data_IF_263124027844
#
_entry.id   IF_263124027844
#
_cell.length_a   1.000
_cell.length_b   1.000
_cell.length_c   1.000
_cell.angle_alpha   90.00
_cell.angle_beta   90.00
_cell.angle_gamma   90.00
#
_symmetry.space_group_name_H-M   'P 1'
#
loop_
_entity.id
_entity.type
_entity.pdbx_description
1 polymer ?
#
# COMPACT_ATOMS: atom_id res chain seq x y z
N UNK A 1 -38.62 26.94 -88.09
CA UNK A 1 -37.25 26.19 -88.13
C UNK A 1 -37.02 25.84 -86.51
N UNK A 2 -36.88 24.46 -86.20
CA UNK A 2 -36.74 24.02 -84.95
C UNK A 2 -35.42 23.17 -85.43
N UNK A 3 -34.30 23.44 -84.46
CA UNK A 3 -33.38 22.69 -84.40
C UNK A 3 -33.63 21.79 -83.12
N UNK A 4 -33.45 20.70 -83.15
CA UNK A 4 -33.28 19.64 -82.38
C UNK A 4 -31.92 19.38 -82.07
N UNK A 5 -31.19 19.44 -80.58
CA UNK A 5 -30.23 19.29 -80.82
C UNK A 5 -30.16 18.16 -79.40
N UNK A 6 -29.61 16.86 -80.90
CA UNK A 6 -29.04 15.36 -80.27
C UNK A 6 -28.25 15.30 -79.34
N UNK A 7 -27.96 15.10 -78.26
CA UNK A 7 -27.33 14.57 -77.46
C UNK A 7 -27.10 12.81 -78.01
N UNK A 8 -25.58 12.67 -77.95
CA UNK A 8 -26.06 10.93 -78.43
C UNK A 8 -25.49 10.07 -76.81
N UNK A 9 -26.64 9.71 -76.98
CA UNK A 9 -26.70 8.16 -75.95
C UNK A 9 -25.25 7.19 -76.01
N UNK A 10 -24.26 7.58 -75.70
CA UNK A 10 -23.33 6.70 -75.35
C UNK A 10 -23.51 5.48 -74.41
N UNK A 11 -24.19 4.83 -74.67
CA UNK A 11 -23.84 3.38 -73.58
C UNK A 11 -22.75 2.92 -73.64
N UNK A 12 -22.28 2.95 -72.27
CA UNK A 12 -20.68 2.49 -72.33
C UNK A 12 -20.57 0.53 -72.24
N UNK A 13 -21.26 -0.16 -72.98
CA UNK A 13 -21.10 -1.46 -73.36
C UNK A 13 -19.78 -1.98 -74.49
N UNK A 14 -19.27 -1.45 -74.70
CA UNK A 14 -17.63 -1.40 -75.01
C UNK A 14 -16.65 -2.56 -74.24
N UNK A 15 -16.02 -3.59 -74.58
CA UNK A 15 -14.58 -3.74 -73.64
C UNK A 15 -14.36 -3.03 -72.74
N UNK A 16 -14.03 -2.01 -72.98
CA UNK A 16 -13.53 -1.20 -71.88
C UNK A 16 -13.98 -0.92 -70.81
N UNK A 17 -15.15 -0.27 -70.59
CA UNK A 17 -16.39 -0.69 -69.78
C UNK A 17 -16.66 -1.23 -68.72
N UNK A 18 -16.32 -2.94 -69.65
CA UNK A 18 -16.28 -3.99 -68.63
C UNK A 18 -15.30 -4.24 -67.48
N UNK A 19 -13.97 -4.02 -68.16
CA UNK A 19 -12.78 -4.17 -66.83
C UNK A 19 -12.81 -2.98 -65.76
N UNK A 20 -13.42 -1.52 -66.54
CA UNK A 20 -13.25 -0.55 -64.86
C UNK A 20 -14.49 -1.30 -64.12
N UNK A 21 -15.74 -2.00 -64.12
CA UNK A 21 -16.70 -2.28 -63.36
C UNK A 21 -16.23 -3.03 -62.64
N UNK A 22 -15.35 -4.28 -63.45
CA UNK A 22 -14.81 -5.38 -62.76
C UNK A 22 -13.72 -4.90 -61.86
N UNK A 23 -12.76 -4.01 -61.94
CA UNK A 23 -11.79 -3.38 -60.99
C UNK A 23 -12.55 -2.70 -59.60
N UNK A 24 -13.44 -1.70 -59.95
CA UNK A 24 -14.51 -0.90 -59.25
C UNK A 24 -14.95 -1.99 -58.56
N UNK A 25 -15.51 -3.04 -58.93
CA UNK A 25 -16.35 -3.81 -57.96
C UNK A 25 -15.66 -4.59 -57.19
N UNK A 26 -14.06 -5.32 -57.37
CA UNK A 26 -12.94 -5.66 -56.75
C UNK A 26 -12.66 -4.97 -55.50
N UNK A 27 -12.31 -3.85 -56.43
CA UNK A 27 -12.14 -2.63 -55.13
C UNK A 27 -13.19 -2.49 -54.25
N UNK A 28 -14.15 -1.91 -54.27
CA UNK A 28 -15.26 -2.35 -53.27
C UNK A 28 -15.10 -3.09 -52.35
N UNK A 29 -15.35 -4.51 -53.00
CA UNK A 29 -15.60 -5.85 -52.14
C UNK A 29 -13.94 -6.08 -51.11
N UNK A 30 -12.56 -5.87 -51.87
CA UNK A 30 -12.35 -5.19 -51.21
C UNK A 30 -11.96 -4.67 -49.72
N UNK A 31 -12.53 -3.44 -49.91
CA UNK A 31 -12.45 -2.58 -48.81
C UNK A 31 -14.08 -2.91 -48.02
N UNK A 32 -14.85 -3.66 -48.29
CA UNK A 32 -16.28 -4.06 -47.39
C UNK A 32 -15.42 -4.56 -46.97
N UNK A 33 -14.75 -6.29 -47.08
CA UNK A 33 -13.99 -7.05 -46.14
C UNK A 33 -13.24 -6.65 -45.21
N UNK A 34 -12.62 -5.78 -45.60
CA UNK A 34 -11.52 -5.16 -44.83
C UNK A 34 -12.36 -4.06 -43.78
N UNK A 35 -13.26 -3.44 -43.95
CA UNK A 35 -14.39 -3.13 -43.19
C UNK A 35 -14.97 -4.05 -41.97
N UNK A 36 -15.34 -4.97 -42.82
CA UNK A 36 -15.79 -6.23 -41.84
C UNK A 36 -15.16 -6.64 -40.74
N UNK A 37 -14.05 -7.27 -41.05
CA UNK A 37 -13.03 -7.66 -40.69
C UNK A 37 -12.29 -6.41 -39.40
N UNK A 38 -12.38 -5.19 -39.42
CA UNK A 38 -12.10 -4.28 -38.71
C UNK A 38 -13.30 -4.14 -37.84
N UNK A 39 -14.67 -4.12 -38.16
CA UNK A 39 -15.72 -3.78 -37.12
C UNK A 39 -15.88 -5.23 -36.47
N UNK A 40 -15.69 -6.62 -36.95
CA UNK A 40 -15.63 -7.60 -36.17
C UNK A 40 -14.52 -7.52 -34.88
N UNK A 41 -13.04 -7.16 -35.40
CA UNK A 41 -11.95 -6.98 -34.15
C UNK A 41 -12.49 -5.65 -33.13
N UNK A 42 -13.24 -4.82 -33.71
CA UNK A 42 -13.40 -3.82 -32.59
C UNK A 42 -14.70 -4.21 -32.08
N UNK A 43 -15.45 -5.38 -31.92
CA UNK A 43 -16.87 -5.79 -31.44
C UNK A 43 -15.86 -6.79 -30.54
N UNK A 44 -15.15 -7.67 -31.11
CA UNK A 44 -14.28 -8.35 -30.45
C UNK A 44 -13.77 -7.94 -28.77
N UNK A 45 -13.04 -6.79 -29.05
CA UNK A 45 -12.49 -6.29 -28.03
C UNK A 45 -13.21 -5.16 -27.34
N UNK A 46 -14.63 -4.91 -27.74
CA UNK A 46 -15.33 -4.32 -26.84
C UNK A 46 -16.28 -5.87 -26.33
N UNK A 47 -16.51 -6.73 -26.66
CA UNK A 47 -17.07 -7.74 -25.91
C UNK A 47 -15.90 -8.01 -24.59
N UNK A 48 -14.88 -8.41 -24.80
CA UNK A 48 -13.82 -8.53 -24.34
C UNK A 48 -13.85 -7.53 -22.96
N UNK A 49 -13.69 -6.54 -23.68
CA UNK A 49 -13.71 -5.37 -22.32
C UNK A 49 -14.96 -5.60 -21.37
N UNK A 50 -16.35 -5.54 -22.08
CA UNK A 50 -17.39 -6.03 -21.22
C UNK A 50 -17.25 -7.18 -20.42
N UNK A 51 -17.03 -8.03 -20.93
CA UNK A 51 -16.84 -9.71 -20.32
C UNK A 51 -15.72 -9.72 -19.25
N UNK A 52 -14.86 -8.58 -19.31
CA UNK A 52 -13.83 -8.77 -17.85
C UNK A 52 -14.26 -7.47 -17.09
N UNK A 53 -14.94 -6.50 -17.58
CA UNK A 53 -15.77 -5.26 -16.17
C UNK A 53 -16.80 -6.32 -15.43
N UNK A 54 -17.36 -6.95 -16.36
CA UNK A 54 -18.20 -7.93 -15.43
C UNK A 54 -18.07 -8.70 -14.78
N UNK A 55 -16.93 -9.40 -15.24
CA UNK A 55 -16.00 -10.49 -14.12
C UNK A 55 -15.25 -9.45 -13.18
N UNK A 56 -15.50 -8.32 -13.27
CA UNK A 56 -14.75 -7.76 -11.79
C UNK A 56 -16.08 -7.03 -11.01
N UNK A 57 -17.39 -7.03 -11.95
CA UNK A 57 -18.33 -6.91 -11.00
C UNK A 57 -18.73 -8.03 -10.38
N UNK A 58 -19.33 -9.40 -10.59
CA UNK A 58 -19.68 -10.27 -10.49
C UNK A 58 -18.69 -11.27 -9.94
N UNK A 59 -17.22 -10.87 -9.58
CA UNK A 59 -16.80 -12.01 -9.02
C UNK A 59 -16.32 -11.09 -7.55
N UNK A 60 -17.49 -10.37 -7.18
CA UNK A 60 -17.07 -10.00 -5.85
C UNK A 60 -17.81 -10.05 -4.58
N UNK A 61 -18.48 -11.63 -4.87
CA UNK A 61 -19.55 -11.68 -3.85
C UNK A 61 -19.03 -13.07 -2.88
N UNK A 62 -17.95 -12.50 -2.39
CA UNK A 62 -17.90 -13.49 -1.03
C UNK A 62 -16.93 -13.21 -0.14
N UNK A 63 -17.83 -12.75 0.86
CA UNK A 63 -17.03 -12.17 1.76
C UNK A 63 -16.21 -13.26 2.85
N UNK A 64 -15.46 -13.96 2.59
CA UNK A 64 -14.35 -14.60 3.72
C UNK A 64 -13.32 -13.63 3.69
N UNK A 65 -13.25 -12.57 4.61
CA UNK A 65 -11.88 -12.27 4.52
C UNK A 65 -11.01 -13.17 5.54
N UNK A 66 -9.54 -13.23 4.89
CA UNK A 66 -8.63 -13.41 5.10
C UNK A 66 -8.61 -15.36 5.91
N UNK A 67 -9.15 -15.79 6.03
CA UNK A 67 -9.40 -17.41 6.58
C UNK A 67 -7.61 -17.63 5.46
N UNK A 68 -6.96 -17.33 6.43
CA UNK A 68 -5.65 -18.45 6.63
C UNK A 68 -5.96 -19.65 6.43
N UNK A 69 -5.58 -20.32 5.35
CA UNK A 69 -6.50 -21.95 5.70
C UNK A 69 -6.18 -22.85 6.62
N UNK A 70 -6.59 -23.02 7.30
CA UNK A 70 -6.90 -23.64 8.90
C UNK A 70 -6.15 -24.70 8.66
N UNK A 71 -4.46 -24.73 7.68
CA UNK A 71 -3.67 -25.51 8.33
C UNK A 71 -3.49 -26.28 9.93
N UNK A 72 -4.42 -27.63 9.92
CA UNK A 72 -4.54 -28.28 11.44
C UNK A 72 -3.14 -27.79 11.70
N UNK A 73 -2.32 -27.66 11.44
CA UNK A 73 -0.86 -27.65 11.83
C UNK A 73 -0.24 -26.11 13.11
N UNK A 74 0.20 -26.47 14.25
CA UNK A 74 0.80 -25.56 14.79
C UNK A 74 1.60 -24.60 13.63
N UNK A 75 1.52 -23.36 14.18
CA UNK A 75 2.19 -22.11 13.08
C UNK A 75 2.40 -20.50 13.71
N UNK A 76 3.12 -20.38 13.14
CA UNK A 76 3.45 -18.40 13.37
C UNK A 76 2.55 -17.42 12.77
N UNK A 77 1.64 -17.11 12.99
CA UNK A 77 1.22 -16.20 12.69
C UNK A 77 1.61 -14.60 12.34
N UNK A 78 1.35 -14.05 10.65
CA UNK A 78 2.73 -13.52 10.15
C UNK A 78 1.41 -12.17 9.88
N UNK A 79 1.96 -10.92 10.57
CA UNK A 79 0.68 -9.97 9.95
C UNK A 79 2.08 -8.83 9.45
N UNK A 80 1.75 -8.35 8.42
CA UNK A 80 2.51 -7.31 7.67
C UNK A 80 2.60 -5.89 7.93
N UNK A 81 3.19 -5.28 8.12
CA UNK A 81 3.23 -3.61 8.39
C UNK A 81 3.83 -3.21 7.56
N UNK A 82 3.71 -2.65 6.17
CA UNK A 82 4.50 -2.39 5.03
C UNK A 82 4.38 -0.59 4.74
N UNK A 83 4.94 0.45 4.53
CA UNK A 83 5.00 1.35 4.03
C UNK A 83 4.27 2.70 4.99
N UNK A 84 3.62 3.79 4.78
CA UNK A 84 3.84 4.87 5.25
C UNK A 84 2.59 4.42 6.30
N UNK A 85 2.70 5.04 7.13
CA UNK A 85 1.78 4.70 8.40
C UNK A 85 0.87 6.14 8.43
N UNK A 86 -0.83 5.57 7.70
CA UNK A 86 -1.68 6.01 7.35
C UNK A 86 -1.25 7.42 6.50
N UNK A 87 -0.75 6.45 5.12
CA UNK A 87 -0.19 7.12 3.82
C UNK A 87 -1.23 6.93 2.87
N UNK A 88 -1.55 5.52 3.02
CA UNK A 88 -2.83 4.89 2.16
C UNK A 88 -4.26 5.45 2.53
N UNK A 89 -5.15 4.47 1.45
CA UNK A 89 -6.71 4.72 1.70
C UNK A 89 -7.15 3.52 2.51
N UNK A 90 -6.41 2.54 3.24
CA UNK A 90 -6.80 1.75 3.70
C UNK A 90 -6.38 2.17 5.33
N UNK A 91 -7.09 1.45 6.27
CA UNK A 91 -7.19 1.69 7.81
C UNK A 91 -6.26 0.64 8.62
N UNK A 92 -5.13 0.80 8.31
CA UNK A 92 -4.11 -0.06 8.98
C UNK A 92 -4.37 -0.10 10.22
N UNK A 93 -4.85 0.43 11.45
CA UNK A 93 -5.85 -0.19 12.67
C UNK A 93 -6.59 -1.48 12.73
N UNK A 94 -7.29 -0.81 11.54
CA UNK A 94 -8.12 -1.84 11.71
C UNK A 94 -7.78 -3.67 11.23
N UNK A 95 -6.66 -3.23 10.05
CA UNK A 95 -6.13 -4.33 9.35
C UNK A 95 -5.12 -5.06 10.78
N UNK A 96 -4.40 -4.11 11.19
CA UNK A 96 -3.63 -4.79 12.70
C UNK A 96 -4.36 -5.47 13.40
N UNK A 97 -5.36 -4.58 13.99
CA UNK A 97 -6.61 -5.62 14.89
C UNK A 97 -7.17 -6.61 14.30
N UNK A 98 -8.43 -6.57 13.12
CA UNK A 98 -8.81 -7.82 12.73
C UNK A 98 -8.20 -8.86 12.31
N UNK A 99 -6.41 -8.65 11.96
CA UNK A 99 -5.63 -9.32 11.75
C UNK A 99 -4.83 -10.26 13.15
N UNK A 100 -4.94 -9.64 14.40
CA UNK A 100 -4.70 -9.96 15.38
C UNK A 100 -5.39 -10.69 16.19
N UNK A 101 -7.02 -10.75 15.84
CA UNK A 101 -8.07 -11.27 16.74
C UNK A 101 -8.44 -12.39 15.86
N UNK A 102 -7.86 -12.44 14.27
CA UNK A 102 -8.22 -13.74 13.71
C UNK A 102 -7.01 -14.64 14.10
N UNK A 103 -5.76 -14.03 14.73
CA UNK A 103 -5.04 -14.78 15.21
C UNK A 103 -5.11 -15.43 16.31
N UNK A 104 -5.57 -14.50 16.87
CA UNK A 104 -5.92 -15.17 18.55
C UNK A 104 -7.16 -16.16 18.46
N UNK A 105 -7.94 -16.21 17.37
CA UNK A 105 -9.35 -17.19 17.69
C UNK A 105 -8.77 -18.38 17.04
N UNK A 106 -7.48 -18.26 16.72
CA UNK A 106 -6.78 -19.70 15.84
C UNK A 106 -6.33 -20.42 17.25
N UNK A 107 -6.99 -21.92 17.22
CA UNK A 107 -6.02 -22.91 18.87
C UNK A 107 -4.61 -23.03 18.43
N UNK A 108 -3.97 -23.07 17.08
CA UNK A 108 -3.15 -23.36 15.98
C UNK A 108 -1.92 -22.35 15.94
N UNK A 109 -2.01 -21.19 15.71
CA UNK A 109 -1.61 -19.74 16.08
C UNK A 109 -0.76 -19.84 17.53
N UNK A 110 0.61 -20.09 17.61
CA UNK A 110 1.74 -20.30 18.73
C UNK A 110 1.76 -19.03 19.08
N UNK A 111 2.45 -17.97 18.09
CA UNK A 111 2.66 -16.48 18.40
C UNK A 111 1.85 -15.82 17.42
N UNK A 112 1.92 -14.42 17.63
CA UNK A 112 2.11 -13.66 16.48
C UNK A 112 3.74 -12.76 15.94
N UNK A 113 3.63 -12.38 14.56
CA UNK A 113 5.14 -11.95 14.57
C UNK A 113 4.22 -10.81 13.46
N UNK A 114 4.57 -9.53 14.07
CA UNK A 114 4.46 -8.24 13.13
C UNK A 114 5.94 -8.16 12.21
N UNK A 115 5.78 -8.57 10.87
CA UNK A 115 6.94 -8.40 9.77
C UNK A 115 6.65 -6.79 9.63
N UNK A 116 7.37 -6.02 10.01
CA UNK A 116 7.51 -4.56 9.96
C UNK A 116 8.56 -4.01 9.30
N UNK A 117 8.26 -3.38 7.86
CA UNK A 117 8.97 -2.30 6.90
C UNK A 117 8.24 -1.26 6.36
N UNK A 118 8.16 -0.45 7.54
CA UNK A 118 8.09 1.30 7.66
C UNK A 118 8.92 2.47 7.76
N UNK A 119 8.71 3.44 7.27
CA UNK A 119 9.58 4.84 7.47
C UNK A 119 8.25 5.56 8.96
N UNK A 120 7.65 5.14 9.43
CA UNK A 120 6.78 5.50 9.97
C UNK A 120 6.08 6.56 9.69
N UNK A 121 5.07 7.54 9.90
CA UNK A 121 4.38 8.44 9.21
C UNK A 121 3.40 9.05 10.08
N UNK A 122 1.89 9.01 10.77
CA UNK A 122 0.96 9.59 11.29
C UNK A 122 1.06 8.91 13.05
N UNK A 123 1.18 10.51 13.84
CA UNK A 123 1.17 9.90 15.07
C UNK A 123 -0.17 9.65 15.44
N UNK A 124 -0.82 10.03 15.06
CA UNK A 124 -1.98 9.37 15.40
C UNK A 124 -2.74 7.77 15.18
N UNK A 125 -2.31 7.92 14.39
CA UNK A 125 -2.59 6.55 13.78
C UNK A 125 -1.19 5.17 14.23
N UNK A 126 -0.60 5.64 14.60
CA UNK A 126 0.71 5.03 15.73
C UNK A 126 0.15 4.86 16.74
N UNK A 127 -0.29 5.95 16.82
CA UNK A 127 -0.54 6.02 18.74
C UNK A 127 -2.12 4.64 18.94
N UNK A 128 -2.68 5.05 18.18
CA UNK A 128 -3.65 4.29 17.87
C UNK A 128 -3.66 2.53 17.97
N UNK A 129 -2.93 2.27 17.19
CA UNK A 129 -2.09 1.07 16.76
C UNK A 129 -1.56 0.59 17.87
N UNK A 130 -0.73 1.29 18.57
CA UNK A 130 -0.19 0.76 19.68
C UNK A 130 -0.82 0.18 21.15
N UNK A 131 -1.68 1.23 21.24
CA UNK A 131 -2.65 1.02 22.23
C UNK A 131 -3.60 -0.31 21.81
N UNK A 132 -3.85 -0.31 20.62
CA UNK A 132 -4.66 -1.91 19.88
C UNK A 132 -3.93 -2.30 20.63
N UNK A 133 -2.76 -2.91 20.07
CA UNK A 133 -2.09 -4.41 20.19
C UNK A 133 -1.78 -4.62 21.56
N UNK A 134 -1.52 -3.18 22.45
CA UNK A 134 -1.54 -3.45 24.06
C UNK A 134 -2.97 -3.90 24.61
N UNK A 135 -4.26 -3.72 24.35
CA UNK A 135 -5.64 -4.27 24.52
C UNK A 135 -5.35 -5.70 24.10
N UNK A 136 -5.57 -5.93 23.09
CA UNK A 136 -5.72 -7.59 22.43
C UNK A 136 -4.72 -8.02 23.11
N UNK A 137 -3.31 -7.74 23.51
CA UNK A 137 -1.92 -8.67 24.38
C UNK A 137 -2.36 -8.66 25.49
N UNK A 138 -3.26 -7.97 26.36
CA UNK A 138 -3.74 -7.62 27.86
C UNK A 138 -4.85 -8.66 27.84
N UNK A 139 -5.18 -9.30 27.25
CA UNK A 139 -6.69 -9.91 26.86
C UNK A 139 -6.05 -11.47 26.68
N UNK A 140 -5.35 -11.32 25.97
CA UNK A 140 -4.44 -12.85 24.86
C UNK A 140 -3.53 -13.21 26.13
N UNK A 141 -2.65 -13.35 26.88
CA UNK A 141 -1.55 -12.99 27.42
C UNK A 141 -0.91 -14.72 26.72
N UNK A 142 -1.73 -15.70 26.48
CA UNK A 142 -0.86 -16.96 25.78
C UNK A 142 -0.50 -17.36 24.75
N UNK A 143 -0.60 -16.12 23.64
CA UNK A 143 0.09 -16.15 22.69
C UNK A 143 0.72 -14.77 22.83
N UNK A 144 1.77 -15.10 22.16
CA UNK A 144 3.10 -13.96 22.37
C UNK A 144 3.01 -13.13 20.92
N UNK A 145 3.43 -11.62 21.45
CA UNK A 145 3.44 -10.63 20.14
C UNK A 145 4.76 -10.39 19.97
N UNK A 146 5.59 -10.63 18.85
CA UNK A 146 6.35 -10.21 18.43
C UNK A 146 6.68 -9.24 17.27
N UNK A 147 7.73 -8.08 17.40
CA UNK A 147 8.05 -7.46 15.86
C UNK A 147 8.97 -7.89 15.32
N UNK A 148 9.64 -7.83 14.37
CA UNK A 148 10.89 -7.87 13.24
C UNK A 148 10.84 -6.97 12.81
N UNK A 149 12.01 -5.73 12.48
CA UNK A 149 12.01 -4.54 11.60
C UNK A 149 12.62 -5.65 10.49
N UNK A 150 12.08 -5.49 9.55
CA UNK A 150 13.52 -5.57 7.91
C UNK A 150 14.18 -4.80 7.85
N UNK A 151 14.23 -4.17 6.67
CA UNK A 151 15.19 -3.38 6.17
C UNK A 151 14.80 -1.85 7.01
N UNK A 152 14.12 -1.74 7.44
CA UNK A 152 13.71 -0.40 8.21
C UNK A 152 12.21 -0.13 8.98
N UNK A 153 11.85 -0.02 10.51
CA UNK A 153 11.24 0.12 11.43
C UNK A 153 11.38 1.19 12.32
N UNK A 154 11.01 2.71 11.65
CA UNK A 154 11.39 3.63 12.22
C UNK A 154 9.98 4.53 12.42
N UNK A 155 10.77 5.55 13.51
CA UNK A 155 9.51 6.74 13.91
C UNK A 155 7.98 6.08 14.24
N UNK A 156 6.82 6.18 13.72
CA UNK A 156 5.74 5.58 13.86
C UNK A 156 5.57 4.02 13.72
N UNK A 157 6.36 3.81 13.13
CA UNK A 157 6.66 2.41 12.92
C UNK A 157 7.43 1.59 14.21
N UNK A 158 8.18 2.43 14.65
CA UNK A 158 8.78 2.20 16.15
C UNK A 158 7.95 2.25 17.13
N UNK A 159 7.36 3.58 16.97
CA UNK A 159 6.15 4.01 17.97
C UNK A 159 5.11 2.11 18.24
N UNK A 160 4.44 1.56 16.88
CA UNK A 160 3.97 0.49 16.90
C UNK A 160 4.64 -0.44 17.53
N UNK A 161 6.01 -1.16 17.19
CA UNK A 161 6.98 -2.04 17.31
C UNK A 161 7.16 -1.88 19.11
N UNK A 162 7.00 -0.66 20.00
CA UNK A 162 7.48 -0.80 21.19
C UNK A 162 5.65 -1.53 21.85
N UNK A 163 5.14 -1.58 21.29
CA UNK A 163 3.75 -1.99 21.99
C UNK A 163 3.82 -3.90 22.14
N UNK A 164 5.06 -4.24 21.31
CA UNK A 164 5.32 -5.78 21.21
C UNK A 164 5.98 -6.22 22.61
N UNK A 165 6.24 -7.69 22.60
CA UNK A 165 6.45 -8.01 23.72
C UNK A 165 8.09 -8.50 23.74
N UNK A 166 8.61 -8.70 22.85
CA UNK A 166 10.33 -8.48 22.06
C UNK A 166 9.72 -8.03 20.61
N UNK A 167 11.15 -7.23 20.37
CA UNK A 167 11.39 -6.45 19.13
C UNK A 167 12.92 -6.85 19.13
N UNK A 168 12.81 -7.71 17.28
CA UNK A 168 13.81 -7.95 16.77
C UNK A 168 14.27 -7.75 15.46
N UNK A 169 15.80 -7.32 14.81
CA UNK A 169 16.03 -6.98 14.18
C UNK A 169 16.96 -7.30 13.51
N UNK A 170 17.67 -7.54 11.68
CA UNK A 170 18.86 -7.56 11.02
C UNK A 170 19.75 -6.47 12.14
N UNK A 171 20.93 -6.91 12.08
CA UNK A 171 21.99 -5.84 12.34
C UNK A 171 22.08 -4.84 11.57
N UNK A 172 21.87 -4.76 10.18
CA UNK A 172 21.77 -3.97 9.11
C UNK A 172 20.68 -2.89 9.28
N UNK A 173 19.56 -3.59 10.14
CA UNK A 173 17.98 -2.83 10.50
C UNK A 173 18.33 -1.22 10.63
N UNK A 174 17.45 -0.61 10.02
CA UNK A 174 17.09 0.72 10.74
C UNK A 174 15.86 0.95 11.84
N UNK A 175 16.43 1.61 12.86
CA UNK A 175 15.44 1.34 13.49
C UNK A 175 15.48 2.69 14.34
N UNK A 176 14.35 3.13 15.48
CA UNK A 176 14.70 4.11 16.43
C UNK A 176 13.66 5.61 15.71
N UNK A 177 14.52 6.35 15.07
CA UNK A 177 13.91 7.98 14.78
C UNK A 177 12.88 8.04 15.69
N UNK A 178 13.08 8.38 17.27
CA UNK A 178 11.97 8.68 18.60
C UNK A 178 11.76 10.19 18.34
N UNK A 179 10.90 10.94 17.52
CA UNK A 179 10.69 11.95 17.22
C UNK A 179 9.69 12.55 16.18
N UNK A 180 9.40 14.30 16.57
CA UNK A 180 8.46 14.30 15.37
C UNK A 180 9.21 15.98 14.38
N UNK A 181 8.54 15.77 13.21
CA UNK A 181 9.02 16.91 12.34
C UNK A 181 7.72 17.35 11.77
N UNK A 182 7.62 18.29 11.95
CA UNK A 182 6.71 19.69 11.22
C UNK A 182 7.41 20.76 10.30
N UNK A 183 6.96 20.88 9.33
CA UNK A 183 7.89 22.04 8.37
C UNK A 183 7.17 22.30 7.20
N UNK A 184 7.78 23.15 6.38
CA UNK A 184 7.65 23.61 5.22
C UNK A 184 8.25 24.46 4.41
N UNK A 185 7.56 25.04 3.60
CA UNK A 185 8.87 25.76 2.14
C UNK A 185 8.47 27.63 2.73
N UNK A 186 9.07 28.59 2.75
CA UNK A 186 8.99 29.96 2.89
C UNK A 186 9.31 30.29 1.41
N UNK A 187 8.64 30.47 0.94
CA UNK A 187 8.27 31.46 -0.34
C UNK A 187 8.36 32.71 -0.60
N UNK A 188 8.43 33.63 0.77
CA UNK A 188 7.99 34.98 0.92
C UNK A 188 8.98 35.56 0.21
N UNK A 189 10.32 35.58 0.59
CA UNK A 189 11.47 36.16 -0.28
C UNK A 189 11.10 36.25 -1.98
N UNK A 190 10.66 35.03 -1.94
CA UNK A 190 10.78 35.24 -4.05
C UNK A 190 9.42 35.75 -4.22
N UNK A 191 8.06 35.49 -3.69
CA UNK A 191 7.06 36.31 -4.09
C UNK A 191 7.55 37.95 -4.34
N UNK A 192 8.24 38.39 -3.00
CA UNK A 192 8.72 39.98 -2.86
C UNK A 192 9.90 40.17 -4.79
N UNK A 193 10.18 39.17 -4.94
CA UNK A 193 11.34 39.64 -6.16
C UNK A 193 10.84 39.73 -7.05
N UNK A 194 9.15 38.68 -7.21
CA UNK A 194 8.35 39.02 -8.32
C UNK A 194 7.53 39.38 -8.36
N UNK A 195 7.24 40.58 -7.13
CA UNK A 195 5.89 41.22 -7.37
C UNK A 195 4.74 41.14 -6.64
N UNK A 196 4.73 39.67 -6.18
CA UNK A 196 3.75 39.02 -6.42
C UNK A 196 3.29 39.22 -4.51
N UNK A 197 1.83 39.52 -4.64
CA UNK A 197 1.34 40.46 -3.21
C UNK A 197 0.37 39.05 -2.30
N UNK A 198 0.43 38.02 -1.49
CA UNK A 198 -0.06 37.31 -0.60
C UNK A 198 -1.82 37.96 -0.52
N UNK A 199 -3.13 37.68 -0.44
CA UNK A 199 -4.29 38.88 -0.05
C UNK A 199 -4.83 37.89 0.97
N UNK A 200 -4.49 37.26 2.00
CA UNK A 200 -5.06 35.87 2.40
C UNK A 200 -6.22 36.93 3.60
N UNK A 201 -7.29 36.65 3.92
CA UNK A 201 -8.26 37.20 4.80
C UNK A 201 -8.18 36.25 5.85
N UNK A 202 -8.01 36.23 7.10
CA UNK A 202 -8.43 34.67 7.99
C UNK A 202 -9.28 35.78 8.87
N UNK A 203 -10.49 34.42 9.66
CA UNK A 203 -10.96 35.23 10.57
C UNK A 203 -10.07 34.53 12.07
N UNK A 204 -9.85 34.47 13.14
CA UNK A 204 -8.52 34.03 14.13
C UNK A 204 -7.15 34.28 13.71
N UNK A 205 -6.41 35.00 14.57
CA UNK A 205 -5.18 35.22 14.42
C UNK A 205 -4.42 34.21 14.00
N UNK A 206 -4.21 33.66 14.58
CA UNK A 206 -3.40 31.96 13.90
C UNK A 206 -3.27 31.16 12.44
N UNK A 207 -4.88 31.46 12.08
CA UNK A 207 -5.59 30.27 10.91
C UNK A 207 -4.70 30.26 9.76
N UNK A 208 -4.00 31.29 9.64
CA UNK A 208 -2.60 31.10 8.45
C UNK A 208 -1.70 30.52 8.93
N UNK A 209 -1.65 29.92 10.45
CA UNK A 209 -0.37 29.41 10.72
C UNK A 209 0.63 28.17 10.05
N UNK A 210 1.50 28.11 9.06
CA UNK A 210 2.13 27.30 8.18
C UNK A 210 1.57 27.35 6.92
N UNK A 211 0.67 28.62 6.46
CA UNK A 211 0.93 29.15 5.23
C UNK A 211 2.17 29.46 4.79
N UNK A 212 3.23 28.64 3.18
CA UNK A 212 4.11 28.99 2.84
C UNK A 212 4.37 30.34 2.68
N UNK A 213 2.86 31.12 1.82
CA UNK A 213 3.23 32.46 0.81
C UNK A 213 3.16 33.57 2.15
N UNK A 214 2.47 33.52 3.65
CA UNK A 214 3.17 34.30 4.35
C UNK A 214 4.12 34.62 5.35
N UNK A 215 4.47 35.54 5.90
CA UNK A 215 5.63 34.98 6.77
C UNK A 215 5.58 34.15 8.07
N UNK A 216 6.35 33.88 9.05
CA UNK A 216 5.75 32.98 9.92
C UNK A 216 6.08 34.48 11.59
N UNK A 217 5.22 34.17 12.10
CA UNK A 217 5.48 35.40 13.45
C UNK A 217 5.88 34.81 14.24
N UNK A 218 6.35 35.34 15.64
CA UNK A 218 7.41 34.83 16.94
C UNK A 218 6.24 33.89 17.82
N UNK A 219 5.06 34.10 17.51
CA UNK A 219 4.12 32.94 17.85
C UNK A 219 3.66 32.43 17.35
N UNK A 220 3.32 32.36 16.00
CA UNK A 220 3.27 31.21 15.67
C UNK A 220 4.09 30.46 15.92
N UNK A 221 5.50 30.28 15.48
CA UNK A 221 6.79 29.34 15.64
C UNK A 221 6.29 28.89 17.18
N UNK A 222 5.89 29.55 18.01
CA UNK A 222 5.92 29.01 19.80
C UNK A 222 5.01 28.16 19.63
N UNK A 223 3.77 28.11 19.09
CA UNK A 223 2.78 27.35 18.78
C UNK A 223 2.89 25.59 18.26
N UNK A 224 3.81 25.99 16.93
CA UNK A 224 4.50 24.98 16.70
C UNK A 224 5.37 24.30 17.59
N UNK A 225 6.04 24.68 17.98
CA UNK A 225 7.40 24.03 18.94
C UNK A 225 6.30 23.07 20.21
N UNK A 226 5.22 23.69 20.71
CA UNK A 226 4.95 23.30 21.71
C UNK A 226 3.95 21.74 20.70
N UNK A 227 3.41 22.59 20.03
CA UNK A 227 2.32 21.34 19.25
C UNK A 227 3.57 19.95 18.99
N UNK A 228 4.84 19.98 18.43
CA UNK A 228 5.74 19.37 17.96
C UNK A 228 6.37 18.23 19.37
N UNK A 229 6.69 19.37 20.29
CA UNK A 229 6.70 19.01 22.07
C UNK A 229 5.81 17.96 22.31
N UNK A 230 4.49 18.41 22.45
CA UNK A 230 3.76 17.63 23.41
C UNK A 230 3.57 16.06 22.57
N UNK A 231 3.39 16.11 20.96
CA UNK A 231 3.17 14.98 20.56
C UNK A 231 4.60 14.10 20.25
N UNK A 232 5.33 14.93 20.64
CA UNK A 232 7.24 14.08 21.19
C UNK A 232 7.24 13.39 22.18
N UNK A 233 6.32 13.85 23.12
CA UNK A 233 6.45 13.11 24.99
C UNK A 233 5.40 12.11 24.80
N UNK A 234 4.30 11.77 24.20
CA UNK A 234 3.42 11.20 24.06
C UNK A 234 4.40 10.04 23.26
N UNK A 235 5.26 10.18 22.11
CA UNK A 235 6.13 9.14 21.71
C UNK A 235 6.31 8.66 23.00
N UNK A 236 7.82 9.51 23.23
CA UNK A 236 8.46 9.04 24.57
C UNK A 236 7.86 8.39 25.18
N UNK A 237 7.11 8.63 26.06
CA UNK A 237 6.24 7.92 27.17
C UNK A 237 5.45 6.66 26.37
N UNK A 238 4.89 6.09 25.17
CA UNK A 238 4.99 5.00 24.73
C UNK A 238 5.93 3.97 24.71
N UNK A 239 6.92 4.78 23.99
CA UNK A 239 8.30 4.07 24.03
C UNK A 239 9.26 3.35 25.44
N UNK A 240 8.74 4.47 26.47
CA UNK A 240 9.35 3.92 27.89
C UNK A 240 8.33 3.06 28.19
N UNK A 241 7.01 3.57 27.97
CA UNK A 241 5.99 2.05 29.06
C UNK A 241 5.83 0.81 27.81
N UNK A 242 6.56 0.71 26.33
CA UNK A 242 6.72 -0.61 26.14
C UNK A 242 8.13 -1.42 26.27
N UNK A 243 9.13 -0.52 26.53
CA UNK A 243 10.35 -1.15 26.55
C UNK A 243 10.24 -1.26 27.62
N UNK A 244 10.10 -0.20 28.92
CA UNK A 244 10.39 -0.69 30.23
C UNK A 244 11.93 -0.56 30.93
N UNK A 245 12.35 -1.22 31.71
CA UNK A 245 13.51 -1.60 31.84
C UNK A 245 14.87 -2.00 31.25
N UNK A 246 14.34 -2.54 29.55
CA UNK A 246 15.25 -2.65 28.83
C UNK A 246 15.83 -1.45 27.82
N UNK A 247 15.06 -0.21 28.25
CA UNK A 247 15.58 0.89 27.50
C UNK A 247 16.85 1.94 28.77
N UNK A 248 17.51 1.50 28.06
CA UNK A 248 18.87 2.33 28.38
C UNK A 248 18.60 3.93 28.22
N UNK A 249 17.64 4.59 28.32
CA UNK A 249 17.97 5.93 28.39
C UNK A 249 18.57 7.02 28.92
N UNK A 250 18.62 6.27 30.05
CA UNK A 250 19.56 7.30 31.28
C UNK A 250 21.10 7.03 30.83
N UNK A 251 21.30 6.27 30.58
CA UNK A 251 22.94 5.89 29.29
C UNK A 251 23.13 6.71 28.47
N UNK A 252 22.12 6.57 27.11
CA UNK A 252 22.14 6.88 25.92
C UNK A 252 20.80 7.99 25.89
N UNK A 253 21.04 9.24 26.20
CA UNK A 253 19.59 10.45 26.54
C UNK A 253 19.42 10.72 24.82
N UNK A 254 20.28 10.27 23.89
CA UNK A 254 19.90 10.79 22.34
C UNK A 254 19.45 10.16 21.67
N UNK A 255 18.78 9.14 22.68
CA UNK A 255 17.77 7.75 22.15
C UNK A 255 16.39 8.49 21.66
N UNK A 256 15.97 10.02 22.11
CA UNK A 256 15.23 10.45 21.98
C UNK A 256 15.30 11.13 21.17
N UNK A 257 16.28 11.95 20.90
CA UNK A 257 16.94 13.28 19.51
C UNK A 257 16.04 12.73 18.24
N UNK A 258 15.14 11.98 17.83
CA UNK A 258 14.67 11.45 16.55
C UNK A 258 15.69 11.20 15.79
N UNK A 259 16.76 10.64 16.20
CA UNK A 259 18.12 9.97 15.22
C UNK A 259 17.53 8.43 14.93
N UNK A 260 18.31 8.03 14.11
CA UNK A 260 18.64 6.50 13.60
C UNK A 260 18.94 5.55 14.18
N UNK A 261 19.17 4.05 14.06
CA UNK A 261 19.82 3.60 14.71
C UNK A 261 20.32 2.03 14.18
N UNK A 262 21.17 1.60 13.45
CA UNK A 262 21.22 0.09 12.96
C UNK A 262 20.65 -0.68 13.95
N UNK A 263 20.33 -1.86 13.82
CA UNK A 263 20.31 -3.19 14.42
C UNK A 263 21.24 -2.78 15.56
N UNK A 264 22.62 -2.92 16.01
CA UNK A 264 23.71 -3.36 16.28
C UNK A 264 23.48 -2.20 17.20
N UNK A 265 23.63 -0.67 17.12
CA UNK A 265 23.17 0.07 17.64
C UNK A 265 22.03 0.24 18.66
N UNK A 266 21.35 -0.33 17.95
CA UNK A 266 19.31 -0.57 19.13
C UNK A 266 19.76 -1.68 19.77
N UNK A 267 20.04 -2.86 19.60
CA UNK A 267 20.47 -3.49 20.81
C UNK A 267 21.42 -2.80 21.82
N UNK A 268 22.38 -2.30 21.88
CA UNK A 268 23.17 -2.00 22.28
C UNK A 268 22.50 -0.89 23.64
N UNK A 269 21.34 0.16 22.95
CA UNK A 269 20.78 1.47 23.46
C UNK A 269 19.24 0.64 23.89
N UNK A 270 18.64 -0.86 23.95
CA UNK A 270 17.62 -1.31 24.03
C UNK A 270 16.10 -1.05 23.67
N UNK A 271 16.63 -0.48 22.33
CA UNK A 271 15.52 -0.53 21.12
C UNK A 271 15.07 -1.80 20.71
N UNK A 272 15.77 -2.69 20.43
CA UNK A 272 15.68 -4.09 20.49
C UNK A 272 16.10 -4.97 21.18
N UNK A 273 15.37 -5.82 21.41
CA UNK A 273 15.68 -7.34 22.08
C UNK A 273 17.08 -8.42 21.65
N UNK A 274 16.63 -8.46 20.33
CA UNK A 274 17.76 -9.35 20.01
C UNK A 274 17.85 -9.63 18.65
N UNK A 275 18.77 -9.77 17.93
CA UNK A 275 18.80 -10.17 16.12
C UNK A 275 17.93 -11.66 15.98
N UNK A 276 16.87 -11.17 14.71
CA UNK A 276 16.24 -12.34 14.18
C UNK A 276 16.01 -11.44 12.62
N UNK A 277 15.20 -12.90 12.46
CA UNK A 277 13.98 -12.80 10.84
C UNK A 277 12.99 -13.23 11.58
N UNK A 278 12.33 -13.30 10.57
CA UNK A 278 10.77 -13.60 10.67
C UNK A 278 10.87 -15.24 10.81
N UNK A 279 11.79 -15.91 9.86
CA UNK A 279 12.12 -17.29 9.92
C UNK A 279 12.47 -17.60 11.48
N UNK A 280 14.03 -17.21 11.64
CA UNK A 280 14.10 -17.61 12.77
C UNK A 280 13.33 -17.06 13.97
N UNK A 281 12.62 -16.49 14.43
CA UNK A 281 12.11 -15.91 15.39
C UNK A 281 11.12 -17.08 15.27
N UNK A 282 10.24 -17.70 14.23
CA UNK A 282 9.21 -18.92 14.42
C UNK A 282 9.63 -19.89 14.65
N UNK A 283 10.99 -20.18 14.52
CA UNK A 283 12.02 -21.63 14.28
C UNK A 283 12.07 -21.54 15.71
N UNK A 284 12.28 -20.99 16.11
CA UNK A 284 13.33 -21.07 17.08
C UNK A 284 12.93 -19.81 18.48
N UNK A 285 12.16 -19.20 18.40
CA UNK A 285 11.75 -18.71 19.41
C UNK A 285 9.99 -19.45 19.93
N UNK A 286 9.12 -18.67 18.57
CA UNK A 286 7.46 -19.51 18.86
C UNK A 286 7.58 -20.89 18.87
N UNK A 287 8.61 -21.47 18.41
CA UNK A 287 8.89 -22.94 17.66
C UNK A 287 7.29 -23.55 17.11
N UNK A 288 7.32 -22.80 16.19
CA UNK A 288 5.93 -23.11 15.22
C UNK A 288 6.64 -22.49 13.74
N UNK A 289 7.19 -23.29 13.09
CA UNK A 289 8.33 -22.82 12.14
C UNK A 289 7.12 -22.55 10.89
N UNK A 290 6.01 -23.22 10.75
CA UNK A 290 4.91 -22.54 9.58
C UNK A 290 4.23 -21.52 10.09
N UNK A 291 4.87 -20.44 8.87
CA UNK A 291 4.53 -19.26 8.53
C UNK A 291 2.88 -18.86 8.01
N UNK A 292 2.10 -18.40 8.82
CA UNK A 292 0.57 -18.40 7.88
C UNK A 292 0.03 -16.74 7.84
N UNK A 293 0.19 -16.27 6.67
CA UNK A 293 -0.21 -15.09 6.66
C UNK A 293 -1.82 -14.58 7.23
N UNK A 294 -1.72 -13.29 8.01
CA UNK A 294 -3.27 -13.19 8.80
C UNK A 294 -3.40 -11.51 7.78
N UNK A 295 -2.45 -10.76 7.40
CA UNK A 295 -2.16 -9.94 6.55
C UNK A 295 -3.61 -9.95 5.37
N UNK A 296 -4.96 -9.14 5.39
CA UNK A 296 -5.73 -9.24 4.37
C UNK A 296 -4.76 -9.06 3.08
N UNK A 297 -5.15 -9.86 2.04
CA UNK A 297 -4.54 -9.56 0.34
C UNK A 297 -5.19 -8.62 0.05
N UNK A 298 -4.37 -8.11 -0.71
CA UNK A 298 -5.16 -6.90 -1.75
C UNK A 298 -6.11 -7.35 -2.31
N UNK A 299 -7.56 -6.78 -2.70
CA UNK A 299 -8.41 -7.02 -3.69
C UNK A 299 -8.54 -7.07 -4.83
N UNK A 300 -7.18 -6.85 -5.05
CA UNK A 300 -6.91 -6.61 -6.48
C UNK A 300 -6.11 -7.81 -6.98
N UNK A 301 -4.96 -8.31 -5.96
CA UNK A 301 -3.98 -9.36 -5.65
C UNK A 301 -5.03 -10.70 -5.68
N UNK A 302 -6.10 -10.44 -4.82
CA UNK A 302 -6.51 -11.91 -4.76
C UNK A 302 -7.54 -12.34 -6.09
N UNK A 303 -7.90 -11.08 -7.26
CA UNK A 303 -8.81 -11.39 -7.66
C UNK A 303 -7.99 -11.69 -9.22
N UNK A 304 -6.64 -11.20 -9.07
CA UNK A 304 -5.77 -11.65 -10.24
C UNK A 304 -5.22 -13.01 -9.28
N UNK A 305 -5.39 -13.71 -8.80
CA UNK A 305 -4.86 -14.58 -8.48
C UNK A 305 -6.07 -15.74 -8.95
N UNK A 306 -7.02 -15.45 -8.26
CA UNK A 306 -7.92 -16.16 -8.50
C UNK A 306 -8.75 -16.68 -9.44
N UNK A 307 -8.38 -15.68 -10.20
CA UNK A 307 -8.96 -15.44 -11.73
C UNK A 307 -8.41 -15.84 -12.79
N UNK A 308 -6.69 -15.73 -12.36
CA UNK A 308 -5.90 -16.17 -13.93
C UNK A 308 -5.02 -17.04 -13.33
N UNK A 309 -4.67 -17.53 -11.79
CA UNK A 309 -3.85 -18.05 -11.19
C UNK A 309 -4.71 -19.98 -11.65
N UNK A 310 -5.93 -20.10 -11.24
CA UNK A 310 -6.35 -21.05 -11.89
C UNK A 310 -6.60 -21.48 -12.97
N UNK A 311 -6.88 -20.35 -14.13
CA UNK A 311 -7.04 -20.52 -15.35
C UNK A 311 -5.92 -20.65 -16.46
N UNK A 312 -4.78 -19.82 -15.73
CA UNK A 312 -3.57 -20.48 -16.42
C UNK A 312 -3.03 -21.63 -15.93
N UNK A 313 -3.20 -22.01 -15.22
CA UNK A 313 -2.54 -23.78 -14.63
C UNK A 313 -3.53 -24.10 -15.32
N UNK A 314 -4.88 -24.47 -15.19
CA UNK A 314 -5.72 -25.29 -16.34
C UNK A 314 -5.65 -25.35 -17.69
N UNK A 315 -5.15 -24.25 -18.02
CA UNK A 315 -4.49 -24.55 -19.80
C UNK A 315 -3.37 -24.72 -20.04
N UNK A 316 -2.19 -24.61 -19.10
CA UNK A 316 -1.16 -24.97 -19.14
C UNK A 316 -0.87 -26.67 -18.83
N UNK A 317 -1.73 -27.36 -18.03
CA UNK A 317 -1.69 -28.36 -17.43
C UNK A 317 -2.21 -29.11 -19.01
N UNK A 318 -3.50 -28.84 -19.49
CA UNK A 318 -4.15 -29.10 -20.87
C UNK A 318 -3.67 -28.55 -22.10
N UNK A 319 -2.58 -27.70 -22.61
CA UNK A 319 -1.99 -27.42 -23.47
C UNK A 319 -0.52 -28.93 -23.04
N UNK A 320 -0.04 -28.80 -21.87
CA UNK A 320 1.20 -29.49 -21.68
C UNK A 320 0.43 -31.40 -21.99
N UNK A 321 -0.86 -31.66 -21.67
CA UNK A 321 -1.23 -33.02 -21.82
C UNK A 321 -1.70 -32.97 -23.20
N UNK A 322 -1.66 -32.53 -24.35
CA UNK A 322 -1.91 -32.64 -25.42
C UNK A 322 -0.63 -32.68 -26.51
N UNK A 323 0.53 -32.32 -25.55
CA UNK A 323 2.15 -32.04 -26.22
C UNK A 323 2.52 -33.90 -26.11
N UNK A 324 1.86 -34.48 -24.96
CA UNK A 324 2.49 -35.87 -25.06
C UNK A 324 0.99 -36.81 -25.12
#
# INVERSE_FOLDING_TARGET
MQETNGYPDKRPDGPEGRWERDVLRDVLLAAYKEQRRARFWRNFWRIIGVLLIAALWFGSDDGTAGQGLATGKEHTAVITLEGEIGGGMDDQVKMLRDSMEAAYSNPNAKGIVIRANSPGGSPVISNTAFNEIRRLKGEHKDIPVYVVAEDMCASGCYYIAAAADKIYADPSSIVGSIGVIGGGFDVTGLMDKLGIKRRLKTAGSNKGMGDPFTPETPEQAKIWEAMLSDTHQEFIKAVKLGRGEKLKDKEYPDVFSGRVYTGIEAKKVGLIDDFGSVYSIARDVVKAPELVSYTPEDDFGKFVRRHFGAQVKAEVEKTLSKMW
#
